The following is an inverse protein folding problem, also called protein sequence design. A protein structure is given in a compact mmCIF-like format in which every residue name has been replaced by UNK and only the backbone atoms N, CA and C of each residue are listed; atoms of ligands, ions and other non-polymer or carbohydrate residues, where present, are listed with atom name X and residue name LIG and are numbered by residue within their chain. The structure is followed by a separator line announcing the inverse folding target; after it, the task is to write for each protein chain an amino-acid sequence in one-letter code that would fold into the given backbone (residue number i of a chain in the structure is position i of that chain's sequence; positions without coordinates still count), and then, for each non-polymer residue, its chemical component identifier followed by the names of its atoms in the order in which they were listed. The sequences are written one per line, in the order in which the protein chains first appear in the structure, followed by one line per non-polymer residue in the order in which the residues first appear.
data_IF_539701400896
#
_entry.id   IF_539701400896
#
_cell.length_a   1.000
_cell.length_b   1.000
_cell.length_c   1.000
_cell.angle_alpha   90.00
_cell.angle_beta   90.00
_cell.angle_gamma   90.00
#
_symmetry.space_group_name_H-M   'P 1'
#
loop_
_entity.id
_entity.type
_entity.pdbx_description
1 polymer ?
#
# COMPACT_ATOMS: atom_id res chain seq x y z
N UNK A 1 -12.73 -22.93 -64.97
CA UNK A 1 -13.95 -22.02 -63.97
C UNK A 1 -14.56 -22.61 -63.16
N UNK A 2 -15.22 -23.72 -63.10
CA UNK A 2 -15.96 -24.64 -62.02
C UNK A 2 -14.86 -25.52 -60.92
N UNK A 3 -13.97 -25.85 -61.37
CA UNK A 3 -12.83 -26.57 -60.25
C UNK A 3 -12.19 -25.76 -59.79
N UNK A 4 -11.80 -24.86 -60.14
CA UNK A 4 -10.83 -23.34 -59.27
C UNK A 4 -12.15 -22.83 -58.15
N UNK A 5 -13.48 -22.56 -58.17
CA UNK A 5 -14.37 -22.11 -57.55
C UNK A 5 -14.62 -23.06 -56.58
N UNK A 6 -14.87 -24.27 -56.70
CA UNK A 6 -14.84 -25.47 -55.77
C UNK A 6 -13.62 -25.44 -55.00
N UNK A 7 -12.53 -25.71 -55.56
CA UNK A 7 -10.89 -25.52 -54.82
C UNK A 7 -11.13 -24.71 -53.51
N UNK A 8 -11.22 -23.23 -54.10
CA UNK A 8 -11.55 -22.19 -53.27
C UNK A 8 -12.53 -22.14 -51.85
N UNK A 9 -13.53 -22.57 -52.32
CA UNK A 9 -14.70 -23.38 -51.61
C UNK A 9 -14.39 -24.17 -50.88
N UNK A 10 -13.37 -25.27 -51.13
CA UNK A 10 -13.07 -26.13 -49.89
C UNK A 10 -11.86 -25.72 -49.44
N UNK A 11 -11.05 -24.63 -49.46
CA UNK A 11 -9.73 -24.20 -48.96
C UNK A 11 -10.34 -22.96 -47.79
N UNK A 12 -11.89 -22.37 -48.08
CA UNK A 12 -12.20 -21.69 -47.34
C UNK A 12 -12.79 -22.17 -45.66
N UNK A 13 -13.46 -23.49 -46.50
CA UNK A 13 -14.15 -24.45 -45.04
C UNK A 13 -12.74 -24.70 -44.33
N UNK A 14 -12.06 -25.39 -44.47
CA UNK A 14 -11.01 -26.08 -44.16
C UNK A 14 -10.51 -24.65 -43.12
N UNK A 15 -10.15 -23.81 -43.68
CA UNK A 15 -9.50 -22.75 -42.96
C UNK A 15 -10.43 -21.62 -41.66
N UNK A 16 -11.66 -21.95 -41.84
CA UNK A 16 -12.87 -22.10 -41.04
C UNK A 16 -13.29 -23.20 -40.20
N UNK A 17 -12.67 -24.20 -40.50
CA UNK A 17 -12.83 -25.36 -39.90
C UNK A 17 -11.65 -25.56 -38.51
N UNK A 18 -10.83 -25.45 -39.06
CA UNK A 18 -9.73 -24.96 -38.72
C UNK A 18 -9.39 -24.14 -37.49
N UNK A 19 -9.52 -22.78 -37.58
CA UNK A 19 -10.13 -21.76 -37.09
C UNK A 19 -11.32 -22.16 -35.90
N UNK A 20 -12.30 -22.80 -35.76
CA UNK A 20 -13.13 -23.34 -35.04
C UNK A 20 -12.57 -24.12 -34.41
N UNK A 21 -11.95 -25.41 -34.73
CA UNK A 21 -11.18 -26.52 -34.22
C UNK A 21 -10.10 -25.78 -32.65
N UNK A 22 -9.14 -24.77 -33.24
CA UNK A 22 -8.39 -23.69 -32.48
C UNK A 22 -9.00 -23.38 -31.41
N UNK A 23 -10.08 -22.58 -31.65
CA UNK A 23 -11.18 -21.89 -30.70
C UNK A 23 -11.88 -22.76 -29.31
N UNK A 24 -11.79 -24.31 -29.84
CA UNK A 24 -12.28 -25.16 -28.72
C UNK A 24 -10.74 -26.29 -28.23
N UNK A 25 -9.75 -25.89 -28.76
CA UNK A 25 -8.80 -26.54 -27.98
C UNK A 25 -8.21 -25.29 -26.78
N UNK A 26 -8.72 -24.71 -26.69
CA UNK A 26 -7.67 -23.34 -25.83
C UNK A 26 -6.26 -22.74 -26.64
N UNK A 27 -6.42 -21.15 -26.66
CA UNK A 27 -5.16 -20.77 -27.22
C UNK A 27 -4.12 -21.08 -26.96
N UNK A 28 -3.88 -21.70 -27.74
CA UNK A 28 -2.14 -22.00 -28.22
C UNK A 28 -1.62 -20.48 -28.67
N UNK A 29 -1.35 -19.67 -27.76
CA UNK A 29 -0.49 -18.42 -27.73
C UNK A 29 0.83 -18.91 -27.94
N UNK A 30 1.53 -18.83 -29.23
CA UNK A 30 3.00 -19.39 -29.50
C UNK A 30 3.23 -17.69 -28.87
N UNK A 31 3.50 -17.47 -27.82
CA UNK A 31 4.45 -16.47 -26.99
C UNK A 31 5.80 -16.26 -27.44
N UNK A 32 6.43 -16.10 -28.45
CA UNK A 32 7.51 -15.23 -29.19
C UNK A 32 8.18 -14.31 -28.45
N UNK A 33 8.12 -14.06 -27.73
CA UNK A 33 8.41 -12.60 -26.68
C UNK A 33 9.00 -12.89 -24.98
N UNK A 34 8.20 -13.79 -24.57
CA UNK A 34 8.27 -14.30 -23.04
C UNK A 34 7.93 -13.56 -22.25
N UNK A 35 6.55 -12.68 -22.72
CA UNK A 35 5.91 -12.06 -21.92
C UNK A 35 5.19 -12.56 -21.03
N UNK A 36 4.91 -13.77 -21.31
CA UNK A 36 3.54 -14.60 -20.86
C UNK A 36 3.44 -14.49 -19.13
N UNK A 37 2.46 -13.97 -18.60
CA UNK A 37 2.80 -14.39 -17.08
C UNK A 37 2.87 -15.50 -17.06
N UNK A 38 2.44 -16.26 -17.41
CA UNK A 38 2.30 -18.18 -17.23
C UNK A 38 3.89 -18.77 -17.55
N UNK A 39 4.72 -17.93 -18.16
CA UNK A 39 6.59 -18.41 -18.08
C UNK A 39 7.20 -18.03 -17.18
N UNK A 40 7.25 -19.09 -15.97
CA UNK A 40 7.68 -18.76 -14.69
C UNK A 40 9.44 -18.56 -14.90
N UNK A 41 10.16 -17.94 -14.44
CA UNK A 41 11.61 -17.45 -14.44
C UNK A 41 12.49 -18.58 -13.83
N UNK A 42 13.48 -18.92 -14.08
CA UNK A 42 14.74 -19.73 -13.34
C UNK A 42 14.62 -19.62 -12.09
N UNK A 43 14.72 -18.70 -11.51
CA UNK A 43 14.91 -18.15 -10.00
C UNK A 43 13.56 -18.83 -9.90
N UNK A 44 12.33 -18.75 -10.07
CA UNK A 44 10.92 -18.64 -9.64
C UNK A 44 10.88 -20.44 -9.68
N UNK A 45 11.33 -21.16 -10.17
CA UNK A 45 11.27 -22.35 -10.85
C UNK A 45 11.98 -23.24 -9.87
N UNK A 46 13.36 -22.91 -9.36
CA UNK A 46 14.36 -23.26 -8.47
C UNK A 46 13.73 -23.22 -6.94
N UNK A 47 13.73 -21.71 -6.97
CA UNK A 47 12.76 -21.52 -5.26
C UNK A 47 11.48 -22.76 -5.30
N UNK A 48 10.39 -23.06 -6.08
CA UNK A 48 9.43 -23.58 -6.09
C UNK A 48 10.07 -24.97 -5.92
N UNK A 49 10.97 -25.88 -6.52
CA UNK A 49 11.58 -27.18 -6.29
C UNK A 49 12.27 -27.06 -4.78
N UNK A 50 12.40 -25.68 -4.41
CA UNK A 50 13.32 -25.78 -2.64
C UNK A 50 11.96 -26.21 -1.50
N UNK A 51 10.80 -26.17 -2.33
CA UNK A 51 9.70 -26.04 -1.32
C UNK A 51 9.70 -26.93 -0.10
N UNK A 52 9.81 -27.14 0.99
CA UNK A 52 9.40 -28.31 1.99
C UNK A 52 8.43 -28.72 2.41
N UNK A 53 7.58 -27.18 2.88
CA UNK A 53 6.20 -27.14 3.03
C UNK A 53 5.10 -27.06 1.80
N UNK A 54 4.27 -27.37 1.68
CA UNK A 54 3.21 -27.43 0.68
C UNK A 54 2.42 -25.80 1.42
N UNK A 55 2.20 -25.32 -0.34
CA UNK A 55 1.78 -23.39 -0.27
C UNK A 55 0.11 -23.80 -0.32
N UNK A 56 -0.76 -23.01 0.42
CA UNK A 56 -2.28 -23.35 -0.12
C UNK A 56 -2.70 -21.64 -0.66
N UNK A 57 -3.00 -21.35 -1.60
CA UNK A 57 -2.74 -20.09 -2.07
C UNK A 57 -4.51 -20.00 -2.42
N UNK A 58 -5.23 -18.65 -1.83
CA UNK A 58 -6.20 -18.66 -1.77
C UNK A 58 -6.56 -17.33 -2.90
N UNK A 59 -6.66 -16.91 -3.98
CA UNK A 59 -7.24 -15.69 -4.60
C UNK A 59 -8.93 -14.79 -4.49
N UNK A 60 -9.33 -14.18 -3.61
CA UNK A 60 -10.19 -13.34 -3.81
C UNK A 60 -10.30 -12.20 -4.78
N UNK A 61 -11.08 -13.14 -5.60
CA UNK A 61 -11.29 -12.08 -7.09
C UNK A 61 -13.26 -11.76 -7.39
N UNK A 62 -13.36 -10.60 -7.28
CA UNK A 62 -14.83 -10.24 -8.39
C UNK A 62 -14.62 -11.06 -9.67
N UNK A 63 -15.66 -11.82 -9.57
CA UNK A 63 -16.31 -12.54 -10.96
C UNK A 63 -15.94 -11.52 -12.07
N UNK A 64 -15.32 -11.92 -13.67
CA UNK A 64 -15.74 -11.21 -14.75
C UNK A 64 -16.18 -10.51 -15.02
N UNK A 65 -17.96 -10.96 -14.66
CA UNK A 65 -18.93 -10.60 -15.30
C UNK A 65 -19.14 -9.03 -14.54
N UNK A 66 -18.93 -9.42 -13.14
CA UNK A 66 -18.79 -7.71 -12.53
C UNK A 66 -17.81 -6.77 -12.40
N UNK A 67 -16.54 -7.87 -12.94
CA UNK A 67 -15.21 -6.46 -13.24
C UNK A 67 -15.90 -5.38 -13.96
N UNK A 68 -15.47 -4.15 -14.02
CA UNK A 68 -15.06 -3.07 -15.08
C UNK A 68 -14.50 -3.35 -15.86
N UNK A 69 -14.52 -2.78 -17.46
CA UNK A 69 -14.02 -3.17 -18.32
C UNK A 69 -12.22 -3.49 -18.54
N UNK A 70 -11.36 -2.28 -17.88
CA UNK A 70 -10.29 -2.20 -17.87
C UNK A 70 -9.38 -3.68 -16.81
N UNK A 71 -10.34 -4.01 -15.86
CA UNK A 71 -9.89 -4.64 -14.98
C UNK A 71 -10.28 -6.64 -15.17
N UNK A 72 -11.16 -6.79 -16.62
CA UNK A 72 -12.32 -8.23 -16.34
C UNK A 72 -10.60 -9.18 -17.18
N UNK A 73 -9.33 -8.79 -17.48
CA UNK A 73 -8.19 -9.38 -17.81
C UNK A 73 -7.36 -9.82 -16.29
N UNK A 74 -7.73 -9.44 -15.40
CA UNK A 74 -6.82 -9.23 -13.91
C UNK A 74 -7.02 -10.60 -13.58
N UNK A 75 -8.49 -11.21 -13.20
CA UNK A 75 -8.45 -12.64 -13.03
C UNK A 75 -8.56 -13.58 -13.46
N UNK A 76 -8.20 -13.77 -14.57
CA UNK A 76 -7.87 -14.67 -15.76
C UNK A 76 -6.06 -14.62 -15.68
N UNK A 77 -5.80 -13.32 -15.89
CA UNK A 77 -4.34 -13.57 -15.85
C UNK A 77 -3.37 -14.39 -14.56
N UNK A 78 -4.34 -13.84 -12.98
CA UNK A 78 -3.88 -14.15 -12.22
C UNK A 78 -4.07 -15.98 -12.01
N UNK A 79 -4.69 -16.43 -12.12
CA UNK A 79 -5.71 -17.70 -12.57
C UNK A 79 -4.47 -18.27 -13.37
N UNK A 80 -3.77 -17.89 -14.63
CA UNK A 80 -2.69 -18.44 -15.53
C UNK A 80 -1.07 -18.79 -14.61
N UNK A 81 -0.96 -17.72 -13.91
CA UNK A 81 0.10 -17.62 -12.94
C UNK A 81 0.15 -18.86 -12.05
N UNK A 82 -1.17 -18.38 -11.62
CA UNK A 82 -0.68 -19.64 -9.75
C UNK A 82 -1.10 -21.03 -10.89
N UNK A 83 -1.72 -21.24 -11.82
CA UNK A 83 -1.34 -22.56 -12.75
C UNK A 83 -0.35 -23.25 -13.32
N UNK A 84 0.28 -22.23 -12.99
CA UNK A 84 1.68 -22.08 -13.93
C UNK A 84 2.68 -22.28 -12.35
N UNK A 85 2.18 -22.13 -11.19
CA UNK A 85 3.04 -22.07 -9.97
C UNK A 85 2.90 -23.39 -10.22
N UNK A 86 1.57 -24.08 -9.54
CA UNK A 86 1.14 -25.18 -9.91
C UNK A 86 1.62 -26.70 -10.05
N UNK A 87 1.57 -25.99 -11.21
CA UNK A 87 2.22 -26.96 -12.73
C UNK A 87 3.83 -27.08 -12.36
N UNK A 88 4.35 -26.40 -11.62
CA UNK A 88 5.92 -26.55 -11.45
C UNK A 88 6.27 -27.15 -10.55
N UNK A 89 5.08 -27.34 -9.24
CA UNK A 89 5.02 -27.68 -7.96
C UNK A 89 3.49 -28.75 -7.60
N UNK A 90 3.11 -29.75 -8.31
CA UNK A 90 1.54 -30.07 -8.05
C UNK A 90 1.09 -31.04 -6.73
N UNK A 91 2.17 -31.59 -6.13
CA UNK A 91 1.73 -32.08 -4.68
C UNK A 91 2.37 -31.11 -3.76
N UNK A 92 2.51 -29.77 -3.50
CA UNK A 92 3.43 -28.64 -3.27
C UNK A 92 2.37 -27.82 -3.22
N UNK A 93 1.62 -27.18 -4.28
CA UNK A 93 0.93 -25.87 -4.23
C UNK A 93 -0.24 -26.31 -4.51
N UNK A 94 -1.82 -25.87 -3.46
CA UNK A 94 -2.86 -25.85 -3.85
C UNK A 94 -3.44 -24.35 -4.60
N UNK A 95 -4.41 -23.80 -5.01
CA UNK A 95 -5.27 -22.90 -5.39
C UNK A 95 -6.54 -22.82 -5.53
N UNK A 96 -7.23 -22.30 -4.93
CA UNK A 96 -8.81 -21.75 -5.22
C UNK A 96 -8.62 -20.28 -5.25
N UNK A 97 -9.45 -20.06 -6.07
CA UNK A 97 -10.23 -18.80 -6.37
C UNK A 97 -12.22 -18.81 -5.89
N UNK A 98 -12.34 -17.10 -5.08
CA UNK A 98 -13.21 -17.46 -4.35
C UNK A 98 -13.69 -15.78 -4.79
N UNK A 99 -14.82 -15.70 -5.56
CA UNK A 99 -15.54 -14.44 -5.23
C UNK A 99 -16.35 -14.10 -3.65
N UNK A 100 -16.01 -13.69 -3.25
CA UNK A 100 -16.57 -13.08 -1.99
C UNK A 100 -17.89 -12.71 -1.32
N UNK A 101 -18.12 -12.26 -2.63
CA UNK A 101 -19.32 -11.08 -2.97
C UNK A 101 -20.82 -12.44 -3.19
N UNK A 102 -20.24 -13.50 -4.52
CA UNK A 102 -21.04 -14.57 -4.36
C UNK A 102 -21.00 -15.16 -3.67
N UNK A 103 -20.20 -15.53 -2.65
CA UNK A 103 -19.92 -16.84 -1.77
C UNK A 103 -21.04 -15.92 -0.17
N UNK A 104 -21.73 -14.84 -0.84
CA UNK A 104 -22.45 -14.66 0.56
C UNK A 104 -21.65 -14.34 2.08
N UNK A 105 -22.59 -14.00 2.61
CA UNK A 105 -22.20 -13.68 4.26
C UNK A 105 -20.92 -14.82 4.89
N UNK A 106 -20.78 -16.39 4.46
CA UNK A 106 -20.00 -16.86 4.41
C UNK A 106 -18.18 -16.49 3.86
N UNK A 107 -18.59 -16.39 2.79
CA UNK A 107 -16.95 -16.39 1.90
C UNK A 107 -16.52 -14.33 2.17
N UNK A 108 -17.36 -13.71 2.61
CA UNK A 108 -16.78 -12.11 3.09
C UNK A 108 -16.61 -12.32 4.76
N UNK A 109 -16.92 -13.43 5.54
CA UNK A 109 -16.63 -13.73 6.56
C UNK A 109 -15.22 -14.49 6.43
N UNK A 110 -15.03 -15.06 5.95
CA UNK A 110 -13.75 -15.61 5.55
C UNK A 110 -12.69 -14.77 4.69
N UNK A 111 -12.88 -14.37 3.93
CA UNK A 111 -11.94 -12.93 3.12
C UNK A 111 -11.62 -12.29 4.02
N UNK A 112 -12.65 -11.32 5.12
CA UNK A 112 -12.28 -10.96 6.36
C UNK A 112 -11.45 -11.57 7.38
N UNK A 113 -11.49 -12.93 7.53
CA UNK A 113 -10.61 -13.88 8.30
C UNK A 113 -9.46 -13.55 8.28
N UNK A 114 -9.18 -13.70 6.78
CA UNK A 114 -7.68 -13.38 5.73
C UNK A 114 -7.63 -12.14 5.95
N UNK A 115 -7.75 -11.09 6.83
CA UNK A 115 -7.90 -9.94 6.54
C UNK A 115 -7.77 -9.20 5.07
N UNK A 116 -7.96 -10.14 3.96
CA UNK A 116 -8.69 -9.25 2.54
C UNK A 116 -9.95 -8.24 2.69
N UNK A 117 -9.79 -7.55 2.13
CA UNK A 117 -10.81 -6.53 1.31
C UNK A 117 -10.98 -5.81 -0.01
N UNK A 118 -12.19 -5.62 0.51
CA UNK A 118 -12.56 -5.01 -0.92
C UNK A 118 -12.14 -3.50 -1.02
N UNK A 119 -11.46 -2.89 -2.20
CA UNK A 119 -11.24 -1.88 -2.54
C UNK A 119 -12.35 -1.06 -3.57
N UNK A 120 -12.48 0.33 -4.08
CA UNK A 120 -13.13 0.97 -5.07
C UNK A 120 -12.50 1.50 -6.04
N UNK A 121 -12.68 0.90 -6.95
CA UNK A 121 -12.32 1.50 -8.40
C UNK A 121 -12.97 2.22 -9.28
N UNK A 122 -12.22 3.02 -10.09
CA UNK A 122 -13.57 4.17 -11.15
C UNK A 122 -14.21 3.29 -12.48
N UNK A 123 -15.28 3.30 -11.87
CA UNK A 123 -16.09 2.69 -13.29
C UNK A 123 -16.37 4.18 -14.32
N UNK A 124 -15.70 3.94 -15.44
CA UNK A 124 -15.88 5.03 -16.60
C UNK A 124 -17.00 4.08 -17.39
N UNK A 125 -17.76 4.59 -17.61
CA UNK A 125 -18.97 4.16 -18.73
C UNK A 125 -19.81 5.18 -18.81
N UNK A 126 -19.03 5.88 -20.02
CA UNK A 126 -19.62 7.26 -20.89
C UNK A 126 -20.70 8.30 -20.42
N UNK A 127 -19.76 9.02 -19.58
CA UNK A 127 -19.83 10.14 -18.95
C UNK A 127 -20.34 10.02 -17.34
N UNK A 128 -20.34 8.56 -16.87
CA UNK A 128 -21.09 8.67 -15.72
C UNK A 128 -19.84 8.31 -15.00
N UNK A 129 -19.18 8.92 -13.73
CA UNK A 129 -18.47 8.65 -12.74
C UNK A 129 -19.25 8.00 -11.54
N UNK A 130 -18.84 6.59 -11.79
CA UNK A 130 -19.57 5.81 -10.50
C UNK A 130 -18.24 4.79 -9.94
N UNK A 131 -17.76 4.79 -8.50
CA UNK A 131 -17.29 3.95 -7.63
C UNK A 131 -17.70 2.73 -7.70
N UNK A 132 -17.17 1.64 -8.00
CA UNK A 132 -17.29 0.28 -7.59
C UNK A 132 -16.63 -0.47 -6.73
N UNK A 133 -17.23 -0.81 -5.82
CA UNK A 133 -16.28 -2.05 -5.23
C UNK A 133 -15.93 -3.81 -5.68
N UNK A 134 -14.94 -3.81 -5.93
CA UNK A 134 -14.43 -5.19 -6.27
C UNK A 134 -13.00 -5.50 -5.09
N UNK A 135 -12.99 -6.79 -5.12
CA UNK A 135 -12.28 -7.53 -4.57
C UNK A 135 -10.80 -8.37 -5.64
N UNK A 136 -9.55 -8.27 -5.42
CA UNK A 136 -8.65 -8.40 -5.70
C UNK A 136 -7.45 -8.63 -5.24
N UNK A 137 -7.25 -9.81 -4.18
CA UNK A 137 -6.45 -10.24 -3.04
C UNK A 137 -5.75 -11.60 -3.03
N UNK A 138 -4.88 -11.69 -2.59
CA UNK A 138 -3.90 -12.86 -3.13
C UNK A 138 -3.45 -13.51 -1.52
N UNK A 139 -4.18 -14.53 -0.62
CA UNK A 139 -3.26 -14.59 0.43
C UNK A 139 -2.46 -16.21 0.09
N UNK A 140 -1.43 -16.67 0.48
CA UNK A 140 -0.56 -17.53 0.55
C UNK A 140 -0.34 -18.44 2.30
N UNK A 141 -0.70 -19.43 2.64
CA UNK A 141 -0.91 -19.61 4.07
C UNK A 141 0.70 -21.14 3.55
N UNK A 142 1.15 -21.23 4.60
CA UNK A 142 2.35 -22.16 4.89
C UNK A 142 2.09 -22.98 5.83
N UNK A 143 2.25 -23.80 6.29
CA UNK A 143 2.50 -24.77 7.57
C UNK A 143 3.54 -23.91 8.13
N UNK A 144 3.31 -23.55 9.68
CA UNK A 144 3.97 -23.18 10.79
C UNK A 144 4.54 -21.84 10.35
N UNK A 145 4.52 -21.00 9.23
CA UNK A 145 4.52 -19.75 9.07
C UNK A 145 3.63 -18.76 8.81
N UNK A 146 3.48 -17.13 8.98
CA UNK A 146 2.73 -16.55 9.31
C UNK A 146 2.09 -16.62 7.65
N UNK A 147 0.82 -16.23 7.47
CA UNK A 147 0.24 -15.86 6.05
C UNK A 147 0.55 -14.69 5.04
N UNK A 148 1.02 -14.71 3.87
CA UNK A 148 1.24 -13.85 3.30
C UNK A 148 0.24 -13.21 2.77
N UNK A 149 -0.16 -11.72 2.27
CA UNK A 149 -1.03 -10.83 1.96
C UNK A 149 -0.85 -10.13 1.16
N UNK A 150 -1.12 -10.47 -0.52
CA UNK A 150 -0.96 -9.12 -1.57
C UNK A 150 -2.64 -9.07 -1.47
N UNK A 151 -2.38 -7.38 -1.29
CA UNK A 151 -3.87 -6.94 -1.40
C UNK A 151 -3.84 -5.86 -2.63
N UNK A 152 -5.03 -5.42 -2.89
CA UNK A 152 -5.74 -4.31 -4.55
C UNK A 152 -4.54 -4.81 -5.40
N UNK A 153 -4.19 -6.07 -6.20
CA UNK A 153 -3.79 -6.64 -7.68
C UNK A 153 -4.49 -6.17 -8.26
N UNK A 154 -3.49 -5.25 -9.42
CA UNK A 154 -4.04 -4.30 -10.35
C UNK A 154 -3.41 -5.00 -11.68
N UNK A 155 -4.02 -4.38 -12.80
CA UNK A 155 -3.33 -4.91 -14.00
C UNK A 155 -1.47 -4.22 -14.20
N UNK A 156 -1.28 -2.99 -13.47
CA UNK A 156 -0.03 -2.93 -13.73
C UNK A 156 0.43 -3.80 -12.83
N UNK A 157 -0.10 -4.51 -11.63
CA UNK A 157 1.23 -5.04 -11.11
C UNK A 157 0.97 -6.79 -11.64
N UNK A 158 0.35 -6.84 -12.72
CA UNK A 158 0.98 -8.04 -13.24
C UNK A 158 2.52 -8.43 -14.29
N UNK A 159 2.94 -7.33 -14.62
CA UNK A 159 4.21 -7.80 -15.20
C UNK A 159 5.04 -8.80 -14.54
N UNK A 160 5.25 -8.09 -13.21
CA UNK A 160 6.16 -8.02 -11.52
C UNK A 160 5.47 -9.29 -10.41
N UNK A 161 4.12 -9.58 -10.80
CA UNK A 161 3.24 -9.86 -9.83
C UNK A 161 3.99 -12.02 -9.21
N UNK A 162 4.78 -12.21 -10.67
CA UNK A 162 5.43 -13.42 -10.02
C UNK A 162 6.46 -12.86 -8.94
N UNK A 163 7.94 -12.42 -9.13
CA UNK A 163 8.62 -11.97 -8.76
C UNK A 163 8.57 -11.38 -6.98
N UNK A 164 7.25 -10.50 -7.04
CA UNK A 164 6.40 -10.15 -5.98
C UNK A 164 6.29 -11.02 -5.02
N UNK A 165 5.37 -12.29 -5.47
CA UNK A 165 4.89 -12.96 -5.01
C UNK A 165 5.72 -14.43 -4.74
N UNK A 166 7.09 -14.50 -5.02
CA UNK A 166 8.02 -15.13 -4.79
C UNK A 166 8.87 -14.24 -3.55
N UNK A 167 9.24 -12.93 -3.47
CA UNK A 167 9.81 -12.23 -2.70
C UNK A 167 9.56 -12.39 -1.25
N UNK A 168 8.03 -12.17 -1.28
CA UNK A 168 7.22 -12.32 0.02
C UNK A 168 7.12 -13.58 0.73
N UNK A 169 7.14 -14.84 -0.71
CA UNK A 169 7.47 -16.04 0.20
C UNK A 169 8.43 -16.45 0.50
N UNK A 170 9.83 -15.58 0.51
CA UNK A 170 10.86 -15.99 0.66
C UNK A 170 11.21 -14.73 2.29
N UNK A 171 10.94 -14.03 2.17
CA UNK A 171 10.75 -12.98 3.52
C UNK A 171 10.28 -14.11 4.70
N UNK A 172 9.10 -14.70 3.97
CA UNK A 172 8.45 -15.46 5.08
C UNK A 172 9.15 -16.40 5.71
N UNK A 173 9.88 -17.28 4.92
CA UNK A 173 11.06 -18.04 5.42
C UNK A 173 11.87 -18.00 6.58
N UNK A 174 12.12 -16.65 6.94
CA UNK A 174 12.68 -16.03 8.09
C UNK A 174 12.55 -14.35 7.92
N UNK A 175 11.57 -13.82 8.56
CA UNK A 175 11.26 -12.53 8.10
C UNK A 175 12.47 -11.80 9.28
N UNK A 176 13.51 -11.04 8.55
CA UNK A 176 14.57 -10.70 9.33
C UNK A 176 13.61 -9.78 10.33
N UNK A 177 13.95 -10.19 11.37
CA UNK A 177 13.38 -9.38 12.95
C UNK A 177 13.90 -7.67 12.78
N UNK A 178 13.01 -7.05 12.23
CA UNK A 178 13.82 -5.63 11.75
C UNK A 178 14.39 -5.26 13.13
N UNK A 179 15.64 -4.60 13.55
CA UNK A 179 15.41 -3.62 14.99
C UNK A 179 15.13 -2.44 14.43
N UNK A 180 14.77 -1.89 15.95
CA UNK A 180 13.79 -0.52 15.79
C UNK A 180 14.38 0.02 16.50
N UNK A 181 14.71 1.51 15.86
CA UNK A 181 15.58 2.57 16.80
C UNK A 181 13.95 3.31 17.23
N UNK A 182 14.37 3.39 17.89
CA UNK A 182 13.29 4.44 18.71
C UNK A 182 13.85 5.79 19.20
N UNK A 183 13.88 6.87 19.34
CA UNK A 183 13.80 8.10 19.84
C UNK A 183 12.62 8.91 20.07
N UNK A 184 11.69 8.60 21.20
CA UNK A 184 10.91 9.47 21.44
C UNK A 184 10.75 10.18 22.74
N UNK A 185 9.91 11.21 23.25
CA UNK A 185 9.84 11.43 24.78
C UNK A 185 8.74 10.56 25.66
N UNK A 186 9.26 10.85 27.15
CA UNK A 186 7.84 9.93 28.10
C UNK A 186 6.33 9.38 27.42
N UNK A 187 5.58 10.80 26.89
CA UNK A 187 4.01 10.68 26.15
C UNK A 187 4.56 9.22 25.21
N UNK A 188 5.73 8.94 24.93
CA UNK A 188 4.87 7.96 23.76
C UNK A 188 5.94 6.57 24.22
N UNK A 189 6.20 5.92 25.77
CA UNK A 189 6.82 5.17 25.78
C UNK A 189 6.58 3.84 25.03
N UNK A 190 4.65 3.62 25.00
CA UNK A 190 4.02 2.83 24.25
C UNK A 190 3.94 2.47 22.85
N UNK A 191 4.55 3.40 22.57
CA UNK A 191 4.69 2.86 20.75
C UNK A 191 6.30 1.98 20.99
N UNK A 192 7.16 2.40 22.04
CA UNK A 192 8.33 1.06 22.27
C UNK A 192 7.85 -0.20 22.38
N UNK A 193 6.84 -0.06 23.42
CA UNK A 193 6.29 -1.58 23.99
C UNK A 193 5.42 -2.36 22.76
N UNK A 194 4.77 -1.48 21.75
CA UNK A 194 3.84 -2.05 20.77
C UNK A 194 5.27 -2.34 19.58
N UNK A 195 6.41 -1.52 19.24
CA UNK A 195 7.22 -2.26 18.00
C UNK A 195 8.19 -3.74 18.83
N UNK A 196 7.89 -3.17 20.10
CA UNK A 196 8.63 -4.52 20.78
C UNK A 196 7.72 -5.77 20.72
N UNK A 197 6.63 -6.03 20.00
CA UNK A 197 6.08 -7.14 19.37
C UNK A 197 6.24 -7.36 18.40
N UNK A 198 6.82 -6.72 17.29
CA UNK A 198 6.95 -6.85 16.00
C UNK A 198 8.74 -7.48 15.94
N UNK A 199 9.90 -6.54 16.69
CA UNK A 199 11.00 -7.07 16.87
C UNK A 199 11.87 -6.16 18.18
N UNK A 200 13.08 -6.26 17.65
CA UNK A 200 14.05 -5.80 19.03
C UNK A 200 13.60 -4.05 18.92
N UNK A 201 13.72 -3.14 20.00
CA UNK A 201 13.67 -2.10 20.03
C UNK A 201 15.25 -1.54 20.89
N UNK A 202 15.81 -0.63 19.98
CA UNK A 202 17.11 -0.01 20.75
C UNK A 202 17.05 1.30 21.08
N UNK A 203 16.18 1.92 22.25
CA UNK A 203 15.76 3.20 22.75
C UNK A 203 17.36 4.42 22.57
N UNK A 204 16.96 5.46 21.61
CA UNK A 204 17.85 6.03 21.45
C UNK A 204 17.41 7.80 21.94
N UNK A 205 18.63 8.28 22.16
CA UNK A 205 18.63 9.99 22.62
C UNK A 205 19.00 10.73 21.69
N UNK A 206 17.95 10.79 20.39
CA UNK A 206 18.67 12.07 19.38
C UNK A 206 18.78 12.95 19.68
N UNK A 207 18.47 13.73 21.27
CA UNK A 207 18.51 14.51 21.28
C UNK A 207 19.38 15.33 21.82
N UNK A 208 20.24 13.93 22.61
CA UNK A 208 21.88 14.85 23.06
C UNK A 208 22.68 14.07 22.35
N UNK A 209 22.40 12.71 21.56
CA UNK A 209 23.81 12.40 20.85
C UNK A 209 22.82 12.05 19.08
N UNK A 210 23.47 12.61 18.34
CA UNK A 210 22.79 12.33 17.12
C UNK A 210 23.16 11.04 16.22
N UNK A 211 24.42 10.52 16.50
CA UNK A 211 24.35 8.89 16.34
C UNK A 211 23.40 7.86 16.07
N UNK A 212 23.17 7.49 14.87
CA UNK A 212 22.57 6.10 14.63
C UNK A 212 23.18 4.79 14.44
N UNK A 213 23.03 4.14 15.66
CA UNK A 213 24.12 2.83 15.69
C UNK A 213 23.58 1.89 14.42
N UNK A 214 24.56 1.44 14.01
CA UNK A 214 24.53 0.82 12.28
C UNK A 214 23.45 -1.03 12.43
N UNK A 215 23.40 -1.12 13.87
CA UNK A 215 22.19 -1.93 13.68
C UNK A 215 20.75 -2.39 13.44
N UNK A 216 20.49 -0.44 13.59
CA UNK A 216 19.03 -0.36 13.20
C UNK A 216 18.46 -0.26 11.81
N UNK A 217 17.49 -1.27 11.48
CA UNK A 217 17.07 -1.11 10.57
C UNK A 217 15.60 -0.16 9.81
N UNK A 218 14.74 -0.09 10.89
CA UNK A 218 13.96 0.99 10.85
C UNK A 218 13.70 1.98 11.95
N UNK A 219 14.14 3.07 12.09
CA UNK A 219 14.41 4.17 13.16
C UNK A 219 12.64 5.03 13.31
N UNK A 220 12.24 5.21 14.26
CA UNK A 220 10.94 5.66 14.45
C UNK A 220 11.44 7.35 15.31
N UNK A 221 11.73 8.11 14.87
CA UNK A 221 11.80 9.33 15.63
C UNK A 221 10.78 10.66 15.80
N UNK A 222 10.15 10.52 17.11
CA UNK A 222 9.05 11.30 17.14
C UNK A 222 9.71 12.45 18.15
N UNK A 223 8.99 13.83 17.51
CA UNK A 223 8.89 14.72 18.58
C UNK A 223 10.42 15.07 18.59
N UNK A 224 11.03 15.34 17.51
CA UNK A 224 12.58 16.01 17.54
C UNK A 224 12.23 17.55 17.78
N UNK A 225 13.21 17.47 19.25
CA UNK A 225 13.45 19.01 20.02
C UNK A 225 14.50 19.50 19.13
N UNK A 226 15.41 18.81 18.80
CA UNK A 226 17.24 19.45 18.38
C UNK A 226 17.14 19.34 17.24
N UNK A 227 17.44 19.64 16.22
CA UNK A 227 18.02 19.16 14.48
C UNK A 227 19.72 19.75 14.47
N UNK A 228 20.52 19.13 14.26
CA UNK A 228 22.07 20.03 14.21
C UNK A 228 22.34 19.68 12.84
N UNK A 229 23.58 20.15 11.82
CA UNK A 229 23.66 20.01 10.37
C UNK A 229 24.14 18.31 10.76
N UNK A 230 24.50 17.66 12.02
CA UNK A 230 24.92 16.59 12.06
C UNK A 230 24.23 15.24 11.93
N UNK A 231 22.98 15.82 12.62
CA UNK A 231 21.80 14.94 12.93
C UNK A 231 20.76 14.79 11.58
N UNK A 232 20.88 15.78 10.42
CA UNK A 232 21.23 15.99 9.18
C UNK A 232 21.51 15.15 8.20
N UNK A 233 22.93 14.50 8.65
CA UNK A 233 24.09 14.04 7.93
C UNK A 233 23.82 12.71 8.07
N UNK A 234 23.27 11.89 9.64
CA UNK A 234 23.04 11.04 10.25
C UNK A 234 22.00 10.60 9.35
N UNK A 235 20.95 11.28 9.55
CA UNK A 235 19.50 10.45 8.87
C UNK A 235 19.70 10.12 7.21
N UNK A 236 20.38 10.99 6.94
CA UNK A 236 20.86 11.19 5.05
C UNK A 236 21.79 9.58 5.00
N UNK A 237 22.60 9.46 5.71
CA UNK A 237 23.82 8.54 5.66
C UNK A 237 22.83 7.48 6.24
N UNK A 238 21.78 7.01 7.16
CA UNK A 238 20.90 6.22 7.11
C UNK A 238 19.88 5.61 6.55
N UNK A 239 19.57 7.03 5.55
CA UNK A 239 18.47 6.59 4.00
C UNK A 239 19.31 6.01 2.92
N UNK A 240 20.45 6.43 2.85
CA UNK A 240 21.07 6.46 1.79
C UNK A 240 21.93 4.63 1.74
N UNK A 241 21.60 3.88 3.18
CA UNK A 241 22.13 3.15 3.27
C UNK A 241 20.52 1.58 2.72
N UNK A 242 19.96 2.02 2.04
CA UNK A 242 18.17 1.84 2.10
C UNK A 242 17.37 1.34 3.10
N UNK A 243 17.20 1.79 4.19
CA UNK A 243 17.02 1.67 5.44
C UNK A 243 15.69 2.73 5.51
N UNK A 244 14.93 2.72 6.50
CA UNK A 244 13.77 3.40 6.22
C UNK A 244 13.33 4.38 7.73
N UNK A 245 13.21 5.13 7.79
CA UNK A 245 12.59 6.75 9.22
C UNK A 245 11.74 6.80 8.80
N UNK A 246 11.18 7.08 10.10
CA UNK A 246 9.47 7.63 10.03
C UNK A 246 9.97 8.73 11.27
N UNK A 247 9.69 9.72 10.56
CA UNK A 247 9.06 11.30 11.44
C UNK A 247 8.14 11.54 12.22
N UNK A 248 7.48 11.35 12.83
CA UNK A 248 6.26 12.60 13.11
C UNK A 248 6.76 13.15 14.64
N UNK A 249 5.42 14.19 14.47
CA UNK A 249 5.44 15.23 15.96
C UNK A 249 4.75 16.62 14.94
N UNK A 250 5.26 17.80 16.26
CA UNK A 250 4.28 19.15 15.84
C UNK A 250 5.32 19.98 16.08
N UNK A 251 5.31 21.04 15.73
CA UNK A 251 5.54 22.20 15.87
C UNK A 251 4.87 22.83 17.10
N UNK A 252 4.01 22.19 17.67
CA UNK A 252 3.15 23.00 18.51
C UNK A 252 2.80 21.59 19.65
N UNK A 253 3.24 22.38 20.80
CA UNK A 253 2.81 21.30 22.03
C UNK A 253 1.45 22.08 22.88
N UNK A 254 0.52 21.36 23.01
CA UNK A 254 -0.71 22.02 23.42
C UNK A 254 -0.49 21.26 24.87
N UNK A 255 -0.79 22.37 25.89
CA UNK A 255 -0.84 21.62 27.22
C UNK A 255 -2.44 21.78 27.89
N UNK A 256 -2.85 21.34 28.99
CA UNK A 256 -4.32 21.35 29.38
C UNK A 256 -4.07 21.31 30.90
N UNK A 257 -4.73 22.35 31.66
CA UNK A 257 -5.15 22.51 32.80
C UNK A 257 -6.28 22.83 33.00
N UNK A 258 -6.96 22.00 33.86
CA UNK A 258 -8.12 22.03 34.18
C UNK A 258 -8.39 23.43 35.45
N UNK A 259 -8.84 24.18 35.22
CA UNK A 259 -9.07 25.36 35.96
C UNK A 259 -10.66 25.22 36.62
N UNK A 260 -11.29 25.60 37.57
CA UNK A 260 -12.25 25.10 38.25
C UNK A 260 -13.18 25.37 37.40
N UNK A 261 -13.76 26.25 36.27
CA UNK A 261 -14.74 26.78 35.67
C UNK A 261 -14.21 27.05 34.04
N UNK A 262 -13.19 26.32 33.26
CA UNK A 262 -12.75 26.38 32.55
C UNK A 262 -11.12 25.45 31.92
N UNK A 263 -10.74 25.13 30.94
CA UNK A 263 -9.99 24.56 30.43
C UNK A 263 -9.16 25.33 29.82
N UNK A 264 -7.74 25.22 30.88
CA UNK A 264 -7.09 26.57 30.15
C UNK A 264 -5.92 25.95 28.92
N UNK A 265 -5.97 26.69 27.84
CA UNK A 265 -5.03 25.57 26.86
C UNK A 265 -3.53 27.08 26.75
N UNK A 266 -2.12 26.03 26.94
CA UNK A 266 -1.18 27.23 26.45
C UNK A 266 -0.20 26.19 25.29
N UNK A 267 0.02 26.94 24.07
CA UNK A 267 0.87 26.26 23.41
C UNK A 267 2.51 26.39 23.34
N UNK A 268 2.91 25.92 23.52
CA UNK A 268 4.49 25.84 23.26
C UNK A 268 4.78 25.43 21.89
N UNK A 269 5.47 26.85 21.55
CA UNK A 269 6.11 26.52 20.19
C UNK A 269 7.66 25.43 20.53
N UNK A 270 7.66 24.51 19.53
CA UNK A 270 8.91 23.52 19.58
C UNK A 270 9.70 24.46 18.88
N UNK A 271 10.96 24.42 19.24
CA UNK A 271 12.18 25.31 18.22
C UNK A 271 12.19 24.23 16.53
N UNK A 272 13.02 24.84 15.84
CA UNK A 272 12.50 25.07 14.16
C UNK A 272 13.87 23.41 13.61
N UNK A 273 13.48 22.13 14.90
CA UNK A 273 14.16 21.19 14.41
C UNK A 273 13.29 20.39 12.94
N UNK A 274 12.28 20.75 12.73
CA UNK A 274 11.54 20.01 11.47
C UNK A 274 11.56 20.64 10.53
N UNK A 275 12.29 22.24 10.45
CA UNK A 275 12.61 22.91 9.33
C UNK A 275 14.10 22.28 8.79
N UNK A 276 14.85 22.11 9.65
CA UNK A 276 16.03 21.71 9.64
C UNK A 276 16.08 20.27 8.99
N UNK A 277 15.55 19.26 9.44
CA UNK A 277 15.12 17.57 9.41
C UNK A 277 14.61 17.78 7.79
N UNK A 278 14.04 18.71 7.75
CA UNK A 278 12.54 18.41 5.80
C UNK A 278 13.36 18.86 5.27
N UNK A 279 14.38 20.17 5.52
CA UNK A 279 14.74 20.77 4.36
C UNK A 279 15.41 20.17 2.75
N UNK A 280 16.08 18.90 3.33
CA UNK A 280 17.24 18.34 2.16
C UNK A 280 16.38 17.47 1.32
N UNK A 281 14.96 17.55 1.84
CA UNK A 281 13.83 16.30 1.01
C UNK A 281 12.53 17.81 0.59
N UNK A 282 13.18 18.43 -0.20
CA UNK A 282 12.56 20.02 -0.45
C UNK A 282 11.04 20.06 1.01
N UNK A 283 10.54 19.39 2.25
CA UNK A 283 9.56 19.92 2.59
C UNK A 283 9.39 20.93 3.66
N UNK A 284 8.64 21.58 3.59
CA UNK A 284 8.54 23.00 4.69
C UNK A 284 7.57 22.65 5.49
N UNK A 285 7.49 22.56 6.89
CA UNK A 285 6.33 22.85 8.02
C UNK A 285 6.18 24.09 7.61
N UNK A 286 4.63 24.00 7.31
CA UNK A 286 3.97 24.90 7.70
C UNK A 286 3.49 25.61 9.19
N UNK A 287 3.61 26.50 9.99
CA UNK A 287 3.30 26.81 11.15
C UNK A 287 2.01 26.90 11.59
N UNK A 288 1.05 26.45 11.03
CA UNK A 288 -0.15 26.56 10.96
C UNK A 288 -0.87 25.17 11.98
N UNK A 289 -1.50 25.69 12.97
CA UNK A 289 -2.73 24.34 13.60
C UNK A 289 -3.52 24.07 12.60
N UNK A 290 -3.33 22.58 12.30
CA UNK A 290 -5.02 22.17 11.68
C UNK A 290 -6.01 22.09 12.72
N UNK A 291 -7.05 23.03 12.57
CA UNK A 291 -8.39 22.69 12.76
C UNK A 291 -9.28 23.13 12.07
N UNK A 292 -10.28 21.61 12.41
CA UNK A 292 -11.88 21.66 12.18
C UNK A 292 -12.73 22.42 12.48
N UNK A 293 -13.03 23.40 11.45
CA UNK A 293 -14.18 23.83 11.80
C UNK A 293 -15.62 23.32 12.44
N UNK A 294 -15.80 22.24 11.97
CA UNK A 294 -16.80 21.91 11.64
C UNK A 294 -17.00 21.01 13.16
N UNK A 295 -16.14 20.42 13.62
CA UNK A 295 -16.23 19.69 15.64
C UNK A 295 -15.65 20.59 16.09
N UNK A 296 -15.16 21.74 15.67
CA UNK A 296 -14.66 22.90 16.67
C UNK A 296 -15.92 23.59 17.46
N UNK A 297 -16.97 22.90 17.62
CA UNK A 297 -18.31 23.82 18.54
C UNK A 297 -17.78 24.66 20.19
N UNK A 298 -16.33 25.60 19.81
CA UNK A 298 -16.34 26.51 20.73
C UNK A 298 -15.40 27.82 20.13
N UNK A 299 -16.39 28.67 19.34
CA UNK A 299 -16.08 29.93 18.76
C UNK A 299 -15.42 30.90 19.83
N UNK A 300 -13.63 30.39 20.39
CA UNK A 300 -13.13 31.50 21.07
C UNK A 300 -11.70 31.95 20.41
N UNK A 301 -11.93 32.74 19.67
CA UNK A 301 -10.60 33.44 18.64
C UNK A 301 -9.03 32.78 19.30
N UNK A 302 -8.65 31.79 18.81
CA UNK A 302 -7.07 31.25 19.03
C UNK A 302 -6.35 32.21 18.35
N UNK A 303 -6.02 33.19 18.79
CA UNK A 303 -5.07 34.46 18.33
C UNK A 303 -3.66 34.46 18.70
N UNK A 304 -2.81 33.65 18.57
CA UNK A 304 -1.26 33.64 18.40
C UNK A 304 -0.30 34.79 18.95
N UNK A 305 0.57 35.10 19.83
CA UNK A 305 1.17 36.10 19.59
C UNK A 305 2.02 36.43 18.61
N UNK A 306 1.60 37.42 17.84
CA UNK A 306 2.48 37.80 16.62
C UNK A 306 1.51 37.51 15.36
N UNK A 307 0.15 36.92 15.12
CA UNK A 307 -0.03 36.77 13.85
C UNK A 307 -1.44 37.87 13.57
N UNK A 308 -1.07 38.24 12.66
CA UNK A 308 -1.92 39.83 12.02
C UNK A 308 -3.02 39.26 11.84
N UNK A 309 -3.89 40.39 12.12
CA UNK A 309 -5.31 40.38 12.21
C UNK A 309 -5.99 39.87 10.78
N UNK A 310 -6.19 38.48 10.58
CA UNK A 310 -7.14 37.78 9.18
C UNK A 310 -8.73 39.11 9.29
N UNK A 311 -8.49 40.25 8.60
CA UNK A 311 -9.67 40.50 8.49
C UNK A 311 -10.85 39.35 7.57
N UNK A 312 -11.68 39.34 7.89
CA UNK A 312 -13.30 38.94 7.53
C UNK A 312 -13.39 38.99 6.26
N UNK A 313 -13.91 38.35 5.24
CA UNK A 313 -14.26 38.57 3.56
C UNK A 313 -15.53 39.92 3.74
N UNK A 314 -16.19 39.64 5.02
CA UNK A 314 -17.57 40.31 5.07
C UNK A 314 -17.42 41.99 5.15
N UNK A 315 -15.94 42.27 5.64
CA UNK A 315 -15.63 43.41 5.65
C UNK A 315 -15.21 44.39 4.77
N UNK A 316 -15.02 43.61 3.60
CA UNK A 316 -14.52 44.29 2.21
C UNK A 316 -15.54 44.55 1.54
N UNK A 317 -17.15 43.83 1.63
CA UNK A 317 -18.21 44.22 1.13
C UNK A 317 -18.99 45.73 1.95
N UNK A 318 -18.45 46.15 3.08
CA UNK A 318 -18.81 47.26 3.79
C UNK A 318 -18.50 48.55 3.33
N UNK A 319 -16.87 47.96 3.13
CA UNK A 319 -16.02 49.26 2.70
C UNK A 319 -15.95 49.51 1.05
N UNK A 320 -17.02 49.37 0.54
CA UNK A 320 -17.28 49.85 -0.94
C UNK A 320 -18.77 50.53 -0.95
N UNK A 321 -19.62 50.14 -0.11
CA UNK A 321 -20.45 50.96 -0.26
C UNK A 321 -20.73 52.37 0.53
N UNK A 322 -19.38 52.92 1.28
CA UNK A 322 -19.29 54.23 1.24
C UNK A 322 -18.26 55.03 0.61
N UNK A 323 -18.12 54.82 -0.71
CA UNK A 323 -18.03 55.31 -1.45
C UNK A 323 -18.44 54.84 -2.94
N UNK A 324 -19.78 55.68 -2.36
CA UNK A 324 -20.75 56.20 -3.76
C UNK A 324 -21.52 57.63 -3.45
#
# INVERSE_FOLDING_TARGET
MLQIALAFALLLGIVAYAGRLLNLTGSWTLDLAGDDIATLSPATKHYLRSLETPLSITYFATARENMPAHLKELEPQVRRLLSALRDQAPDRIDYRVIDPDQSGRAGIGYAASKKASSFSVRRVLHDEHSEQKIWSSLVIARANAPEVLVQSIEPEHLPYLEEYVIAQLQAGRAPPQPTFGVSAPPPFQLLAAFLNEAGPVVELDLNNNPTIPPEIDVLFWIQPEVATPEHVRQLLAFLASGRSAVLAGSTYQIGYSPAEDAISYWVHHAPPAWAQLLQPFGIRPVPDLLVDPRHGRNRRTFSPPGAARFLQPEELCRARSRRA
#
